data_IF_925116341606
#
_entry.id   IF_925116341606
#
_cell.length_a   1.000
_cell.length_b   1.000
_cell.length_c   1.000
_cell.angle_alpha   90.00
_cell.angle_beta   90.00
_cell.angle_gamma   90.00
#
_symmetry.space_group_name_H-M   'P 1'
#
loop_
_entity.id
_entity.type
_entity.pdbx_description
1 polymer ?
#
# COMPACT_ATOMS: atom_id res chain seq x y z
N UNK A 1 -0.14 10.23 24.61
CA UNK A 1 -1.03 11.15 23.80
C UNK A 1 -0.87 11.25 22.34
N UNK A 2 -2.15 11.33 21.89
CA UNK A 2 -2.38 10.88 20.23
C UNK A 2 -2.12 11.47 19.72
N UNK A 3 -0.62 11.03 18.66
CA UNK A 3 0.23 11.27 17.75
C UNK A 3 -0.38 11.83 16.74
N UNK A 4 -0.70 13.08 16.25
CA UNK A 4 -1.62 14.27 15.10
C UNK A 4 -0.57 13.02 13.67
N UNK A 5 -1.67 13.21 12.70
CA UNK A 5 -1.73 12.43 11.72
C UNK A 5 -2.02 12.99 10.53
N UNK A 6 -1.42 13.31 9.61
CA UNK A 6 -1.74 14.56 8.42
C UNK A 6 -2.32 13.78 7.35
N UNK A 7 -3.36 13.09 6.05
CA UNK A 7 -3.04 12.79 5.18
C UNK A 7 -2.80 14.06 4.23
N UNK A 8 -2.00 13.56 3.03
CA UNK A 8 -2.33 14.86 1.67
C UNK A 8 -1.86 13.48 0.60
N UNK A 9 -1.60 14.26 -0.87
CA UNK A 9 -1.72 13.66 -1.71
C UNK A 9 -0.14 13.59 -1.76
N UNK A 10 -0.01 12.77 -2.22
CA UNK A 10 1.43 12.33 -2.89
C UNK A 10 2.23 13.09 -4.06
N UNK A 11 2.71 14.20 -4.17
CA UNK A 11 3.43 15.04 -5.32
C UNK A 11 4.52 14.74 -5.54
N UNK A 12 5.03 15.15 -6.74
CA UNK A 12 6.05 15.53 -7.31
C UNK A 12 7.49 15.17 -6.45
N UNK A 13 7.29 15.91 -5.57
CA UNK A 13 8.21 16.94 -4.67
C UNK A 13 8.37 15.83 -3.75
N UNK A 14 7.49 14.92 -3.29
CA UNK A 14 7.83 13.81 -2.43
C UNK A 14 8.32 12.14 -2.88
N UNK A 15 8.89 12.30 -4.57
CA UNK A 15 9.28 11.03 -4.79
C UNK A 15 10.63 10.39 -4.45
N UNK A 16 11.45 11.26 -3.69
CA UNK A 16 12.86 11.16 -3.42
C UNK A 16 12.26 10.31 -1.96
N UNK A 17 11.43 11.09 -0.48
CA UNK A 17 11.28 10.74 0.17
C UNK A 17 10.18 9.50 0.40
N UNK A 18 9.70 9.19 -0.47
CA UNK A 18 8.72 8.67 -0.85
C UNK A 18 9.03 6.66 -0.98
N UNK A 19 10.37 6.86 -1.95
CA UNK A 19 11.03 5.43 -2.33
C UNK A 19 11.71 5.31 -1.14
N UNK A 20 12.50 6.21 -0.61
CA UNK A 20 13.29 5.22 0.41
C UNK A 20 12.31 4.95 1.56
N UNK A 21 11.10 5.66 1.96
CA UNK A 21 10.23 4.84 3.14
C UNK A 21 9.81 3.27 2.77
N UNK A 22 9.33 3.31 1.11
CA UNK A 22 9.06 2.03 0.32
C UNK A 22 10.03 1.07 0.60
N UNK A 23 11.39 1.54 0.13
CA UNK A 23 12.49 0.89 0.72
C UNK A 23 12.75 0.36 1.68
N UNK A 24 12.88 1.32 2.96
CA UNK A 24 12.93 0.66 4.39
C UNK A 24 11.94 -0.04 4.43
N UNK A 25 10.59 0.08 4.45
CA UNK A 25 9.46 -1.05 4.78
C UNK A 25 9.28 -2.37 4.10
N UNK A 26 9.90 -2.49 3.14
CA UNK A 26 9.89 -3.28 2.61
C UNK A 26 11.37 -4.49 2.27
N UNK A 27 12.35 -3.58 2.87
CA UNK A 27 13.87 -4.38 3.14
C UNK A 27 13.75 -5.50 4.05
N UNK A 28 13.10 -6.12 4.60
CA UNK A 28 13.10 -7.20 5.83
C UNK A 28 12.43 -8.13 4.90
N UNK A 29 11.66 -8.03 3.83
CA UNK A 29 11.11 -9.23 3.15
C UNK A 29 12.09 -9.45 1.92
N UNK A 30 13.17 -8.77 1.90
CA UNK A 30 14.01 -9.07 1.00
C UNK A 30 13.16 -8.90 -0.35
N UNK A 31 12.46 -7.55 -0.76
CA UNK A 31 11.47 -7.07 -2.01
C UNK A 31 12.70 -6.06 -2.55
N UNK A 32 12.84 -5.82 -3.98
CA UNK A 32 13.28 -4.98 -4.79
C UNK A 32 12.84 -4.06 -3.84
N UNK A 33 13.29 -2.51 -3.87
CA UNK A 33 12.72 -1.06 -3.36
C UNK A 33 12.27 -0.69 -4.73
N UNK A 34 10.70 0.23 -4.97
CA UNK A 34 11.06 0.96 -5.33
C UNK A 34 11.74 2.08 -5.92
N UNK A 35 11.93 2.40 -6.98
CA UNK A 35 13.02 3.64 -7.42
C UNK A 35 11.46 5.09 -6.96
N UNK A 36 12.12 5.84 -7.47
CA UNK A 36 11.96 7.46 -7.58
C UNK A 36 10.91 7.60 -8.62
N UNK A 37 11.66 6.62 -9.99
CA UNK A 37 11.35 6.19 -11.52
C UNK A 37 10.25 5.60 -11.28
N UNK A 38 9.80 4.36 -10.76
CA UNK A 38 9.01 3.52 -10.24
C UNK A 38 7.79 4.05 -9.83
N UNK A 39 7.66 5.32 -8.26
CA UNK A 39 7.01 6.16 -8.49
C UNK A 39 6.46 6.94 -9.39
N UNK A 40 7.26 7.50 -9.77
CA UNK A 40 6.71 8.64 -10.96
C UNK A 40 6.13 8.01 -12.37
N UNK A 41 6.31 6.71 -12.43
CA UNK A 41 5.82 6.09 -13.57
C UNK A 41 4.50 5.76 -13.22
N UNK A 42 4.44 5.32 -12.05
CA UNK A 42 2.85 4.73 -11.33
C UNK A 42 2.19 6.04 -10.69
N UNK A 43 2.52 7.27 -10.96
CA UNK A 43 2.04 7.97 -10.68
C UNK A 43 1.44 9.18 -11.59
N UNK A 44 2.11 8.89 -13.21
CA UNK A 44 1.93 9.38 -14.19
C UNK A 44 0.49 8.68 -14.81
N UNK A 45 0.58 7.27 -14.36
CA UNK A 45 -0.28 6.20 -14.91
C UNK A 45 -1.76 6.66 -14.98
N UNK A 46 -2.72 7.06 -15.57
CA UNK A 46 -3.94 7.12 -15.77
C UNK A 46 -4.81 6.43 -14.62
N UNK A 47 -5.55 7.06 -13.40
CA UNK A 47 -6.13 6.85 -12.60
C UNK A 47 -5.55 6.28 -11.34
N UNK A 48 -4.42 6.65 -11.39
CA UNK A 48 -3.27 5.89 -10.02
C UNK A 48 -3.06 7.33 -9.74
N UNK A 49 -3.43 7.51 -8.24
CA UNK A 49 -3.34 8.26 -7.18
C UNK A 49 -2.19 7.93 -5.76
N UNK A 50 -1.30 9.02 -5.19
CA UNK A 50 -0.68 8.61 -4.26
C UNK A 50 -1.08 9.27 -3.07
N UNK A 51 -1.01 8.66 -1.70
CA UNK A 51 -1.23 9.27 -0.46
C UNK A 51 -0.22 9.39 0.34
N UNK A 52 0.42 10.36 1.01
CA UNK A 52 1.30 9.95 2.06
C UNK A 52 0.34 10.61 3.89
N UNK A 53 0.58 10.18 4.42
CA UNK A 53 0.92 9.83 5.91
C UNK A 53 1.70 10.51 6.55
N UNK A 54 1.74 11.61 7.67
CA UNK A 54 3.12 12.44 7.80
C UNK A 54 2.11 12.66 9.16
N UNK A 55 3.36 12.36 10.36
CA UNK A 55 2.97 12.86 11.59
C UNK A 55 4.37 14.10 12.34
N UNK A 56 3.63 15.38 12.75
CA UNK A 56 4.28 16.17 12.54
C UNK A 56 5.12 16.97 11.10
N UNK A 57 6.47 16.43 11.54
CA UNK A 57 7.05 16.70 9.64
C UNK A 57 7.47 15.88 9.32
N UNK A 58 7.27 14.32 10.07
CA UNK A 58 7.58 13.14 9.25
C UNK A 58 6.72 12.07 8.78
N UNK A 59 7.37 11.55 7.35
CA UNK A 59 6.45 10.66 6.39
C UNK A 59 6.91 9.72 7.54
N UNK A 60 5.49 9.01 7.57
CA UNK A 60 4.97 8.19 8.17
C UNK A 60 4.31 6.81 7.23
N UNK A 61 4.21 6.47 6.44
CA UNK A 61 3.42 5.96 5.07
C UNK A 61 3.13 6.79 4.16
N UNK A 62 2.92 5.91 2.94
CA UNK A 62 2.32 5.78 1.62
C UNK A 62 1.24 4.79 1.42
N UNK A 63 0.53 5.06 0.58
CA UNK A 63 -0.16 4.32 -0.26
C UNK A 63 -0.46 4.89 -1.62
N UNK A 64 -0.45 4.23 -2.55
CA UNK A 64 -0.90 4.18 -4.09
C UNK A 64 -2.18 3.06 -4.16
N UNK A 65 -2.60 3.86 -5.04
CA UNK A 65 -3.79 3.12 -5.47
C UNK A 65 -4.49 3.51 -6.96
N UNK A 66 -5.17 2.56 -7.57
CA UNK A 66 -5.56 2.42 -9.34
C UNK A 66 -7.08 2.46 -9.10
N UNK A 67 -8.15 3.44 -10.02
CA UNK A 67 -9.45 3.07 -10.42
C UNK A 67 -9.31 3.37 -11.68
N UNK A 68 -10.16 2.45 -12.10
CA UNK A 68 -10.14 1.76 -13.43
C UNK A 68 -11.91 1.42 -13.90
N UNK A 69 -12.63 1.83 -14.31
CA UNK A 69 -13.82 1.79 -14.19
C UNK A 69 -14.72 1.70 -12.78
N UNK A 70 -15.03 0.30 -12.81
CA UNK A 70 -15.98 0.26 -11.35
C UNK A 70 -15.01 -0.56 -10.36
N UNK A 71 -13.98 -0.96 -10.79
CA UNK A 71 -12.90 -1.60 -10.15
C UNK A 71 -11.26 -0.60 -9.43
N UNK A 72 -11.00 -0.89 -8.11
CA UNK A 72 -9.98 -0.53 -7.84
C UNK A 72 -8.73 -1.27 -7.27
N UNK A 73 -7.74 -0.99 -7.33
CA UNK A 73 -6.47 -2.18 -7.22
C UNK A 73 -5.96 -0.87 -5.89
N UNK A 74 -5.32 -1.25 -5.18
CA UNK A 74 -4.34 -0.82 -4.29
C UNK A 74 -2.63 -1.84 -4.69
N UNK A 75 -1.87 -0.70 -5.68
CA UNK A 75 -0.34 -1.04 -5.35
C UNK A 75 0.53 -1.30 -4.54
N UNK A 76 0.16 -0.36 -3.44
CA UNK A 76 0.91 -0.65 -2.21
C UNK A 76 0.79 0.40 -1.35
N UNK A 77 1.22 -0.03 -0.04
CA UNK A 77 0.77 -0.15 0.68
C UNK A 77 1.83 0.14 2.14
N UNK A 78 2.97 1.28 2.49
CA UNK A 78 4.04 1.29 2.87
C UNK A 78 4.21 2.07 4.24
N UNK A 79 4.57 1.44 5.80
CA UNK A 79 4.36 2.07 6.47
C UNK A 79 6.22 1.73 7.43
N UNK A 80 6.47 3.03 7.79
CA UNK A 80 7.93 3.15 7.88
C UNK A 80 8.06 2.31 9.26
N UNK A 81 8.94 1.30 9.52
CA UNK A 81 8.99 0.14 10.41
C UNK A 81 8.77 0.92 11.71
N UNK A 82 9.33 1.79 12.12
CA UNK A 82 9.45 2.73 13.15
C UNK A 82 8.54 3.19 13.86
N UNK A 83 7.26 3.43 12.81
CA UNK A 83 6.05 4.06 13.10
C UNK A 83 4.64 2.61 12.52
N UNK A 84 5.39 1.42 13.08
CA UNK A 84 4.05 0.38 12.90
C UNK A 84 4.12 0.28 14.37
N UNK A 85 2.43 -0.33 14.59
CA UNK A 85 1.33 -0.48 15.24
C UNK A 85 0.84 0.38 16.10
N UNK A 86 0.44 1.50 15.56
CA UNK A 86 0.10 3.14 15.91
C UNK A 86 -1.18 3.48 14.68
N UNK A 87 -1.06 2.50 14.20
CA UNK A 87 -2.88 2.58 13.23
C UNK A 87 -2.23 3.44 12.25
N UNK A 88 -1.05 3.44 11.36
CA UNK A 88 -0.78 4.35 10.33
C UNK A 88 -1.44 3.39 9.47
N UNK A 89 -1.02 1.78 8.95
CA UNK A 89 -1.83 1.58 8.06
C UNK A 89 -3.18 1.69 7.89
N UNK A 90 -3.88 1.49 8.87
CA UNK A 90 -5.07 1.51 8.88
C UNK A 90 -5.95 2.84 8.66
N UNK A 91 -4.97 3.99 8.93
CA UNK A 91 -5.71 5.32 8.55
C UNK A 91 -5.52 5.78 7.01
N UNK A 92 -3.98 4.99 6.69
CA UNK A 92 -4.07 4.87 5.52
C UNK A 92 -4.81 4.06 4.18
N UNK A 93 -5.02 3.02 4.79
CA UNK A 93 -6.28 1.87 3.48
C UNK A 93 -7.48 2.56 4.19
N UNK A 94 -7.94 3.22 5.31
CA UNK A 94 -9.31 3.61 5.30
C UNK A 94 -9.45 4.66 4.32
N UNK A 95 -8.52 5.53 4.25
CA UNK A 95 -8.24 6.66 3.32
C UNK A 95 -8.35 6.09 1.75
N UNK A 96 -8.02 5.19 1.62
CA UNK A 96 -7.94 4.22 -0.04
C UNK A 96 -9.26 3.99 -0.07
N UNK A 97 -9.99 3.25 0.98
CA UNK A 97 -11.31 2.69 0.69
C UNK A 97 -12.23 3.79 0.34
N UNK A 98 -12.07 4.75 1.42
CA UNK A 98 -13.15 6.28 1.08
C UNK A 98 -12.83 6.58 -0.37
N UNK A 99 -11.54 6.60 -0.62
CA UNK A 99 -11.08 7.45 -2.17
C UNK A 99 -11.58 6.79 -2.74
N UNK A 100 -11.65 5.58 -3.28
CA UNK A 100 -12.41 4.42 -4.18
C UNK A 100 -13.60 4.50 -4.14
N UNK A 101 -13.81 4.17 -3.15
CA UNK A 101 -15.51 4.51 -2.96
C UNK A 101 -16.23 5.64 -3.77
N UNK A 102 -15.55 6.74 -3.60
CA UNK A 102 -16.07 7.79 -4.05
C UNK A 102 -15.71 7.97 -5.15
N UNK A 103 -15.27 7.25 -6.16
CA UNK A 103 -14.93 7.51 -7.76
C UNK A 103 -15.81 6.67 -8.13
N UNK A 104 -16.62 5.73 -7.34
CA UNK A 104 -17.58 4.64 -8.01
C UNK A 104 -16.96 3.10 -8.24
N UNK A 105 -15.72 2.89 -7.66
CA UNK A 105 -15.14 1.40 -7.60
C UNK A 105 -16.34 0.57 -6.65
N UNK A 106 -16.24 -0.40 -7.34
CA UNK A 106 -17.51 -1.41 -6.79
C UNK A 106 -16.89 -2.26 -5.92
N UNK A 107 -15.32 -2.72 -6.16
CA UNK A 107 -14.34 -3.69 -5.90
C UNK A 107 -12.99 -3.38 -5.41
N UNK A 108 -12.74 -3.34 -4.77
CA UNK A 108 -10.98 -2.88 -4.52
C UNK A 108 -10.26 -3.99 -4.25
N UNK A 109 -9.11 -4.63 -5.06
CA UNK A 109 -8.65 -5.48 -5.16
C UNK A 109 -7.10 -5.27 -4.49
N UNK A 110 -6.48 -6.67 -4.15
CA UNK A 110 -4.60 -6.43 -3.62
C UNK A 110 -4.23 -7.29 -3.67
N UNK A 111 -2.71 -7.63 -3.57
CA UNK A 111 -2.21 -8.55 -3.58
C UNK A 111 -0.95 -8.61 -2.18
N UNK A 112 -0.73 -9.37 -1.79
CA UNK A 112 -0.05 -9.32 -0.52
C UNK A 112 1.10 -10.68 -0.49
N UNK A 113 1.96 -10.93 0.05
CA UNK A 113 2.74 -11.76 0.58
C UNK A 113 1.99 -12.88 1.50
N UNK A 114 2.00 -14.14 1.32
CA UNK A 114 1.84 -14.90 1.94
C UNK A 114 2.92 -14.93 3.09
N UNK A 115 3.95 -14.74 3.15
CA UNK A 115 5.12 -14.61 4.43
C UNK A 115 4.91 -12.84 5.18
N UNK A 116 3.81 -12.41 4.47
CA UNK A 116 3.53 -11.07 5.13
C UNK A 116 2.92 -11.35 6.23
N UNK A 117 2.53 -11.76 7.15
CA UNK A 117 0.97 -12.05 8.01
C UNK A 117 0.57 -10.34 8.67
N UNK A 118 1.92 -9.61 9.43
CA UNK A 118 0.84 -8.64 9.80
C UNK A 118 0.26 -7.87 8.62
N UNK A 119 0.45 -7.75 7.58
CA UNK A 119 -0.23 -7.18 6.31
C UNK A 119 -1.44 -8.12 5.65
N UNK A 120 -1.85 -9.48 6.18
CA UNK A 120 -2.92 -9.86 5.83
C UNK A 120 -3.64 -9.89 6.94
N UNK A 121 -3.27 -9.49 8.02
CA UNK A 121 -3.88 -9.69 9.41
C UNK A 121 -4.65 -8.33 9.47
N UNK A 122 -4.24 -7.18 8.82
CA UNK A 122 -4.93 -5.90 8.65
C UNK A 122 -6.05 -6.02 7.80
N UNK A 123 -5.78 -6.50 6.26
CA UNK A 123 -6.23 -6.43 5.14
C UNK A 123 -8.02 -7.33 5.63
N UNK A 124 -7.64 -8.23 6.47
CA UNK A 124 -8.81 -9.53 7.02
C UNK A 124 -9.78 -8.89 7.64
N UNK A 125 -8.93 -8.08 8.91
CA UNK A 125 -9.34 -7.11 9.61
C UNK A 125 -10.80 -5.69 9.10
N UNK A 126 -10.44 -5.17 7.84
CA UNK A 126 -10.80 -4.59 7.42
C UNK A 126 -11.77 -5.30 6.09
N UNK A 127 -11.92 -6.01 6.04
CA UNK A 127 -12.91 -7.11 5.31
C UNK A 127 -12.37 -7.47 3.53
N UNK A 128 -11.48 -7.25 3.69
CA UNK A 128 -10.80 -8.18 2.64
C UNK A 128 -10.67 -9.46 2.91
N UNK A 129 -11.25 -10.55 1.93
CA UNK A 129 -11.29 -11.92 2.03
C UNK A 129 -10.12 -12.67 0.60
N UNK A 130 -9.31 -13.85 0.91
CA UNK A 130 -8.27 -14.12 -0.27
C UNK A 130 -9.52 -14.59 -1.15
N UNK A 131 -8.94 -14.62 -2.27
CA UNK A 131 -10.15 -14.85 -3.58
C UNK A 131 -8.79 -16.07 -4.34
N UNK A 132 -7.76 -15.65 -4.29
CA UNK A 132 -6.69 -16.55 -5.11
C UNK A 132 -5.05 -16.66 -4.82
N UNK A 133 -4.31 -17.00 -5.14
CA UNK A 133 -2.55 -17.44 -5.01
C UNK A 133 -2.48 -17.95 -6.25
N UNK A 134 -1.22 -16.61 -6.21
CA UNK A 134 -0.37 -16.66 -7.46
C UNK A 134 0.97 -17.69 -6.61
N UNK A 135 1.24 -18.39 -7.26
CA UNK A 135 2.84 -19.69 -6.25
C UNK A 135 4.02 -18.65 -7.41
N UNK A 136 4.75 -18.64 -6.25
CA UNK A 136 5.87 -18.46 -6.02
C UNK A 136 6.27 -17.16 -6.88
N UNK A 137 5.64 -16.08 -6.54
CA UNK A 137 5.20 -14.27 -7.50
C UNK A 137 6.31 -13.37 -6.70
N UNK A 138 6.47 -13.31 -5.11
CA UNK A 138 7.51 -12.56 -4.75
C UNK A 138 9.22 -13.48 -4.63
N UNK A 139 9.90 -12.66 -5.30
CA UNK A 139 11.09 -12.56 -5.04
C UNK A 139 12.11 -12.42 -3.74
N UNK A 140 12.39 -13.37 -2.84
CA UNK A 140 12.67 -13.25 -1.79
C UNK A 140 14.67 -13.14 -1.53
N UNK A 141 15.19 -12.06 -2.56
CA UNK A 141 16.01 -12.15 -2.55
C UNK A 141 17.26 -13.80 -2.98
N UNK A 142 18.06 -14.13 -2.06
CA UNK A 142 18.39 -15.80 -2.19
C UNK A 142 17.54 -16.99 -1.67
N UNK A 143 16.63 -16.02 -1.01
CA UNK A 143 15.59 -16.99 -0.58
C UNK A 143 14.24 -17.26 -1.50
N UNK A 144 13.88 -18.93 -0.89
CA UNK A 144 12.36 -19.04 -1.79
C UNK A 144 11.78 -18.33 -2.03
N UNK A 145 11.06 -18.56 -3.69
CA UNK A 145 10.08 -16.80 -3.61
C UNK A 145 8.74 -17.06 -2.45
N UNK A 146 8.40 -16.23 -2.89
CA UNK A 146 6.79 -16.28 -1.59
C UNK A 146 5.81 -15.96 -2.37
N UNK A 147 4.91 -16.86 -2.37
CA UNK A 147 3.32 -17.12 -2.63
C UNK A 147 2.56 -15.37 -2.87
N UNK A 148 1.91 -14.97 -3.68
CA UNK A 148 1.24 -14.02 -3.43
C UNK A 148 -0.44 -14.18 -3.30
N UNK A 149 -0.91 -13.53 -2.18
CA UNK A 149 -2.54 -13.74 -2.24
C UNK A 149 -3.06 -12.64 -2.55
N UNK A 150 -3.56 -13.22 -3.93
CA UNK A 150 -4.86 -12.17 -4.06
C UNK A 150 -6.26 -11.54 -3.29
N UNK A 151 -6.72 -10.66 -2.34
CA UNK A 151 -7.62 -10.44 -1.48
C UNK A 151 -8.44 -9.71 -2.32
N UNK A 152 -9.46 -9.03 -1.72
CA UNK A 152 -10.96 -8.01 -2.42
C UNK A 152 -11.97 -8.00 -1.25
N UNK A 153 -12.07 -6.40 -1.55
CA UNK A 153 -13.33 -6.19 -0.22
C UNK A 153 -14.34 -5.78 -1.45
N UNK A 154 -15.75 -6.08 -1.34
CA UNK A 154 -16.19 -5.44 -1.93
C UNK A 154 -16.69 -4.09 -1.15
N UNK A 155 -17.10 -2.85 -1.57
CA UNK A 155 -17.16 -1.78 -1.54
C UNK A 155 -18.72 -1.18 -1.70
N UNK A 156 -19.52 -2.20 -1.68
CA UNK A 156 -20.87 -1.71 -1.66
C UNK A 156 -21.63 -2.68 -0.49
#
# INVERSE_FOLDING_TARGET
>A
MAIDLALRLLGALDLDRAAALHGESFLALGERAWTRQDLAGLLASPGVTGLLLQAESRDVGIALFRVAADEAELLTLAVRPAERRRGAGRRLLTAVIDRVREAGAQTLFLEVGADNPPARALYEAMGFRVIGTRPAYYRRGEGPPADALIMRLSLN
#
